data_IF_653607703839
#
_entry.id   IF_653607703839
#
_cell.length_a   1.000
_cell.length_b   1.000
_cell.length_c   1.000
_cell.angle_alpha   90.00
_cell.angle_beta   90.00
_cell.angle_gamma   90.00
#
_symmetry.space_group_name_H-M   'P 1'
#
loop_
_entity.id
_entity.type
_entity.pdbx_description
1 polymer ?
#
# COMPACT_ATOMS: atom_id res chain seq x y z
N UNK A 1 -1.39 4.18 4.49
CA UNK A 1 -1.74 4.79 4.58
C UNK A 1 -2.36 4.73 6.18
N UNK A 2 -2.65 5.12 7.15
CA UNK A 2 -3.44 4.31 8.55
C UNK A 2 -4.77 4.99 8.28
N UNK A 3 -5.52 4.63 8.57
CA UNK A 3 -7.31 5.21 9.32
C UNK A 3 -6.50 6.63 9.99
N UNK A 4 -7.91 7.53 9.74
CA UNK A 4 -8.20 8.26 10.65
C UNK A 4 -8.01 8.78 12.02
N UNK A 5 -8.51 7.58 12.68
CA UNK A 5 -9.01 7.42 13.94
C UNK A 5 -7.22 7.79 14.79
N UNK A 6 -6.63 7.92 14.26
CA UNK A 6 -5.35 7.74 14.93
C UNK A 6 -4.45 9.06 15.35
N UNK A 7 -5.43 9.58 14.50
CA UNK A 7 -5.09 11.47 14.45
C UNK A 7 -4.27 11.89 13.56
N UNK A 8 -4.30 12.96 12.87
CA UNK A 8 -3.58 13.81 11.90
C UNK A 8 -1.80 13.82 12.23
N UNK A 9 -1.61 13.98 13.55
CA UNK A 9 -0.39 13.87 14.23
C UNK A 9 0.74 12.54 13.86
N UNK A 10 0.14 11.19 14.50
CA UNK A 10 0.23 10.50 14.70
C UNK A 10 0.10 9.78 12.98
N UNK A 11 -0.35 9.82 12.21
CA UNK A 11 -0.64 10.06 10.86
C UNK A 11 0.19 10.01 9.93
N UNK A 12 0.54 11.20 10.08
CA UNK A 12 1.84 12.16 9.39
C UNK A 12 3.25 11.58 9.70
N UNK A 13 3.51 11.53 10.74
CA UNK A 13 4.85 10.98 11.70
C UNK A 13 4.68 9.26 11.00
N UNK A 14 4.14 8.75 11.05
CA UNK A 14 4.33 7.54 10.79
C UNK A 14 4.56 7.48 8.98
N UNK A 15 3.75 8.06 8.49
CA UNK A 15 3.77 8.11 6.96
C UNK A 15 4.98 8.21 6.87
N UNK A 16 5.79 8.81 7.37
CA UNK A 16 6.90 9.63 7.30
C UNK A 16 8.13 9.05 7.32
N UNK A 17 7.92 8.08 7.98
CA UNK A 17 9.00 7.05 8.23
C UNK A 17 9.33 6.36 6.69
N UNK A 18 8.73 5.45 6.43
CA UNK A 18 8.66 4.93 4.90
C UNK A 18 9.64 5.54 3.86
N UNK A 19 9.36 6.96 3.27
CA UNK A 19 10.20 7.38 2.68
C UNK A 19 11.28 7.92 3.72
N UNK A 20 11.35 8.51 4.53
CA UNK A 20 12.67 8.42 4.90
C UNK A 20 13.68 7.29 5.24
N UNK A 21 13.38 6.10 5.59
CA UNK A 21 14.54 5.24 5.34
C UNK A 21 14.38 4.30 4.21
N UNK A 22 13.55 4.45 2.95
CA UNK A 22 14.14 4.48 1.47
C UNK A 22 15.18 5.52 0.73
N UNK A 23 15.00 6.45 1.29
CA UNK A 23 16.44 7.19 0.94
C UNK A 23 17.17 7.14 2.03
N UNK A 24 17.14 7.00 3.16
CA UNK A 24 18.76 6.87 3.98
C UNK A 24 19.19 5.11 3.02
N UNK A 25 18.59 4.08 2.95
CA UNK A 25 19.37 2.91 2.59
C UNK A 25 19.12 2.68 1.57
N UNK A 26 18.87 3.85 0.18
CA UNK A 26 18.57 3.71 -1.33
C UNK A 26 18.24 2.73 -1.90
N UNK A 27 16.97 2.42 -1.14
CA UNK A 27 16.16 1.34 -1.30
C UNK A 27 15.29 1.67 -1.87
N UNK A 28 14.17 1.30 -3.29
CA UNK A 28 12.93 1.72 -3.65
C UNK A 28 11.68 1.55 -2.59
N UNK A 29 10.86 2.18 -2.90
CA UNK A 29 9.56 2.11 -1.80
C UNK A 29 8.13 2.29 -3.05
N UNK A 30 7.28 1.28 -2.79
CA UNK A 30 6.35 0.48 -3.46
C UNK A 30 5.76 1.48 -2.68
N UNK A 31 4.49 1.98 -3.47
CA UNK A 31 3.21 2.92 -2.96
C UNK A 31 2.50 1.98 -2.72
N UNK A 32 1.64 2.81 -1.44
CA UNK A 32 0.87 2.03 -0.67
C UNK A 32 -0.40 1.53 -1.65
N UNK A 33 -0.69 0.47 -1.79
CA UNK A 33 -1.44 -0.02 -2.99
C UNK A 33 -2.92 0.05 -2.58
N UNK A 34 -2.92 -0.24 -1.27
CA UNK A 34 -4.55 -0.01 -0.77
C UNK A 34 -5.40 1.25 -1.02
N UNK A 35 -4.53 2.76 -1.57
CA UNK A 35 -5.26 3.72 -1.64
C UNK A 35 -6.26 3.85 -2.94
N UNK A 36 -6.11 2.90 -3.74
CA UNK A 36 -7.43 2.26 -5.00
C UNK A 36 -8.01 1.17 -4.46
N UNK A 37 -7.92 0.41 -3.37
CA UNK A 37 -8.77 -0.28 -2.53
C UNK A 37 -9.69 -0.10 -2.04
N UNK A 38 -9.60 0.90 -1.07
CA UNK A 38 -10.69 1.97 -0.16
C UNK A 38 -11.27 2.03 -0.95
N UNK A 39 -11.55 3.20 -2.02
CA UNK A 39 -12.18 3.53 -3.16
C UNK A 39 -13.67 2.48 -3.75
N UNK A 40 -13.51 1.22 -3.47
CA UNK A 40 -14.74 0.15 -4.38
C UNK A 40 -14.90 -0.33 -2.78
N UNK A 41 -15.90 -0.21 -2.27
CA UNK A 41 -16.61 -0.74 -1.24
C UNK A 41 -16.60 -1.96 -1.54
N UNK A 42 -16.97 -2.39 -2.27
CA UNK A 42 -16.83 -4.48 -3.36
C UNK A 42 -15.88 -4.74 -2.78
N UNK A 43 -14.60 -4.30 -2.83
CA UNK A 43 -13.27 -5.02 -2.65
C UNK A 43 -13.01 -4.75 -1.00
N UNK A 44 -13.62 -4.63 -0.17
CA UNK A 44 -13.32 -4.20 1.02
C UNK A 44 -13.99 -5.79 2.03
N UNK A 45 -13.85 -6.39 3.04
CA UNK A 45 -13.99 -6.94 3.80
C UNK A 45 -15.04 -6.35 5.23
N UNK A 46 -15.76 -6.85 5.66
CA UNK A 46 -17.21 -6.54 6.61
C UNK A 46 -16.42 -5.58 7.58
N UNK A 47 -15.15 -5.24 8.16
CA UNK A 47 -14.28 -5.07 8.59
C UNK A 47 -14.15 -3.76 8.39
N UNK A 48 -14.51 -3.19 7.27
CA UNK A 48 -14.01 -1.78 6.46
C UNK A 48 -12.15 -1.81 6.71
N UNK A 49 -11.55 -2.56 6.60
CA UNK A 49 -10.33 -2.52 6.51
C UNK A 49 -9.34 -3.55 5.79
N UNK A 50 -9.69 -4.42 5.58
CA UNK A 50 -9.43 -5.68 4.77
C UNK A 50 -9.73 -6.20 3.80
N UNK A 51 -8.67 -5.78 2.51
CA UNK A 51 -9.16 -6.52 0.81
C UNK A 51 -9.86 -7.76 1.14
N UNK A 52 -11.07 -8.12 0.32
CA UNK A 52 -11.91 -9.13 -0.07
C UNK A 52 -10.84 -9.95 -1.22
N UNK A 53 -10.97 -10.90 -1.88
CA UNK A 53 -10.95 -12.18 -2.64
C UNK A 53 -10.97 -11.04 -3.93
N UNK A 54 -12.29 -9.94 -4.27
CA UNK A 54 -12.42 -9.66 -5.03
C UNK A 54 -11.36 -8.62 -5.82
N UNK A 55 -10.51 -7.96 -4.73
CA UNK A 55 -8.91 -7.34 -5.21
C UNK A 55 -8.03 -8.08 -5.35
N UNK A 56 -8.14 -8.81 -4.84
CA UNK A 56 -6.55 -9.50 -5.11
C UNK A 56 -6.64 -9.73 -6.62
N UNK A 57 -6.99 -9.96 -7.68
CA UNK A 57 -6.09 -9.88 -9.06
C UNK A 57 -5.64 -8.57 -9.30
N UNK A 58 -6.63 -7.49 -9.08
CA UNK A 58 -5.91 -6.17 -9.14
C UNK A 58 -4.35 -5.94 -8.42
N UNK A 59 -4.61 -6.10 -6.96
CA UNK A 59 -3.48 -5.83 -6.28
C UNK A 59 -2.09 -6.45 -6.63
N UNK A 60 -2.46 -8.13 -7.36
CA UNK A 60 -1.88 -8.65 -7.86
C UNK A 60 -0.95 -7.93 -8.92
N UNK A 61 -1.84 -7.85 -9.76
CA UNK A 61 -1.21 -7.15 -11.16
C UNK A 61 -0.32 -5.38 -10.92
N UNK A 62 -0.99 -4.61 -9.84
CA UNK A 62 -0.19 -3.62 -9.80
C UNK A 62 1.32 -4.19 -8.57
N UNK A 63 1.22 -5.13 -8.03
CA UNK A 63 2.20 -5.88 -7.21
C UNK A 63 3.46 -6.00 -8.32
N UNK A 64 2.70 -6.66 -9.22
CA UNK A 64 3.35 -7.02 -10.74
C UNK A 64 4.10 -5.96 -11.53
N UNK A 65 3.14 -5.23 -11.64
CA UNK A 65 4.17 -3.73 -12.17
C UNK A 65 5.37 -3.24 -11.49
N UNK A 66 4.58 -2.88 -9.73
CA UNK A 66 5.87 -2.15 -9.20
C UNK A 66 7.22 -2.61 -9.19
N UNK A 67 7.36 -4.66 -9.09
CA UNK A 67 7.97 -5.23 -8.73
C UNK A 67 8.63 -5.39 -10.01
N UNK A 68 8.49 -5.42 -11.21
CA UNK A 68 8.96 -5.68 -12.56
C UNK A 68 10.66 -4.94 -12.45
N UNK A 69 10.41 -3.79 -12.21
CA UNK A 69 11.92 -3.54 -12.85
C UNK A 69 13.03 -4.40 -11.81
N UNK A 70 12.55 -4.82 -9.85
CA UNK A 70 13.28 -5.42 -9.23
C UNK A 70 13.54 -6.96 -9.34
N UNK A 71 12.63 -7.65 -10.00
CA UNK A 71 12.55 -8.93 -10.17
C UNK A 71 13.07 -9.20 -11.67
N UNK A 72 14.25 -10.09 -11.35
CA UNK A 72 14.57 -10.92 -12.56
C UNK A 72 14.08 -12.22 -12.54
N UNK A 73 13.14 -12.24 -14.38
CA UNK A 73 12.88 -13.15 -14.81
C UNK A 73 13.97 -14.28 -15.37
N UNK A 74 14.58 -15.10 -14.34
CA UNK A 74 14.81 -16.46 -15.01
C UNK A 74 13.91 -16.92 -16.09
#
# INVERSE_FOLDING_TARGET
MLPANYGKRYTDYFAAIYPKLAKQYAILLVPFFMEQVYLKPEWVQDDGIHPNPAAQPFIAELMAKELAPLVKHE
#
